data_IF_351552340593
#
_entry.id   IF_351552340593
#
_cell.length_a   1.000
_cell.length_b   1.000
_cell.length_c   1.000
_cell.angle_alpha   90.00
_cell.angle_beta   90.00
_cell.angle_gamma   90.00
#
_symmetry.space_group_name_H-M   'P 1'
#
loop_
_entity.id
_entity.type
_entity.pdbx_description
1 polymer ?
#
# COMPACT_ATOMS: atom_id res chain seq x y z
N UNK A 1 -8.32 -1.70 19.05
CA UNK A 1 -8.95 -3.63 19.69
C UNK A 1 -7.62 -3.97 20.26
N UNK A 2 -6.90 -4.08 19.35
CA UNK A 2 -5.95 -4.92 19.68
C UNK A 2 -4.73 -4.06 20.68
N UNK A 3 -4.64 -3.35 20.93
CA UNK A 3 -4.20 -1.48 21.85
C UNK A 3 -4.39 -1.90 23.00
N UNK A 4 -5.54 -1.96 23.44
CA UNK A 4 -6.63 -2.45 24.56
C UNK A 4 -5.91 -3.95 25.28
N UNK A 5 -5.81 -4.65 24.43
CA UNK A 5 -5.00 -6.14 25.27
C UNK A 5 -3.33 -6.32 25.07
N UNK A 6 -3.27 -5.63 24.12
CA UNK A 6 -1.51 -5.84 24.43
C UNK A 6 -0.79 -4.45 23.72
N UNK A 7 -0.51 -3.29 24.63
CA UNK A 7 0.07 -2.18 23.66
C UNK A 7 1.45 -2.96 22.82
N UNK A 8 2.25 -3.09 23.81
CA UNK A 8 3.49 -3.65 22.96
C UNK A 8 3.45 -4.24 21.41
N UNK A 9 2.71 -5.20 21.47
CA UNK A 9 2.08 -6.62 20.52
C UNK A 9 2.06 -5.45 19.08
N UNK A 10 0.86 -5.00 19.79
CA UNK A 10 0.05 -3.73 18.77
C UNK A 10 1.30 -2.52 18.65
N UNK A 11 1.70 -2.12 18.56
CA UNK A 11 2.71 -1.02 18.38
C UNK A 11 3.90 -1.40 17.66
N UNK A 12 4.17 -2.94 17.89
CA UNK A 12 5.21 -3.88 16.95
C UNK A 12 4.38 -4.09 15.67
N UNK A 13 3.81 -4.70 15.61
CA UNK A 13 2.71 -4.94 14.09
C UNK A 13 2.24 -3.96 14.23
N UNK A 14 1.67 -2.42 14.28
CA UNK A 14 1.59 -1.33 13.41
C UNK A 14 2.96 -1.49 12.92
N UNK A 15 3.75 -1.03 13.63
CA UNK A 15 5.28 -0.69 13.03
C UNK A 15 5.60 -1.77 11.96
N UNK A 16 5.60 -3.20 11.92
CA UNK A 16 5.91 -4.15 10.81
C UNK A 16 4.64 -3.75 9.72
N UNK A 17 3.39 -3.47 9.85
CA UNK A 17 2.35 -2.92 8.45
C UNK A 17 2.58 -1.70 7.62
N UNK A 18 3.43 -1.19 8.56
CA UNK A 18 3.91 0.77 8.17
C UNK A 18 5.42 0.60 7.15
N UNK A 19 5.65 -0.41 7.07
CA UNK A 19 7.10 -1.23 6.19
C UNK A 19 6.00 -1.73 4.55
N UNK A 20 4.85 -2.12 5.23
CA UNK A 20 3.93 -2.80 3.47
C UNK A 20 3.75 -1.30 2.73
N UNK A 21 2.98 -0.03 3.48
CA UNK A 21 2.72 0.75 2.60
C UNK A 21 3.45 0.96 1.62
N UNK A 22 4.12 0.46 0.90
CA UNK A 22 4.23 0.52 -0.70
C UNK A 22 3.64 0.01 -1.42
N UNK A 23 2.30 -0.14 -1.30
CA UNK A 23 0.91 -0.43 -2.35
C UNK A 23 0.45 1.22 -1.70
N UNK A 24 0.49 1.68 -1.00
CA UNK A 24 -0.38 2.76 -0.41
C UNK A 24 -0.47 4.16 -1.32
N UNK A 25 -0.73 4.30 -2.44
CA UNK A 25 -0.85 5.51 -3.91
C UNK A 25 -2.29 5.70 -3.63
N UNK A 26 -2.31 7.54 -4.02
CA UNK A 26 -3.76 8.12 -3.84
C UNK A 26 -4.43 7.54 -4.74
N UNK A 27 -3.92 6.71 -6.04
CA UNK A 27 -4.64 6.08 -7.05
C UNK A 27 -5.61 4.92 -6.05
N UNK A 28 -4.57 3.86 -5.77
CA UNK A 28 -5.33 2.80 -5.10
C UNK A 28 -6.31 3.11 -4.29
N UNK A 29 -6.08 4.17 -3.69
CA UNK A 29 -7.01 4.47 -1.93
C UNK A 29 -8.88 4.67 -2.95
N UNK A 30 -8.73 4.92 -3.85
CA UNK A 30 -9.69 4.81 -4.73
C UNK A 30 -10.55 3.08 -4.55
N UNK A 31 -9.60 2.20 -4.48
CA UNK A 31 -10.59 0.97 -4.52
C UNK A 31 -10.92 0.86 -3.19
N UNK A 32 -10.64 1.27 -1.95
CA UNK A 32 -11.82 1.47 -0.77
C UNK A 32 -13.20 1.31 -1.15
N UNK A 33 -13.47 1.90 -2.19
CA UNK A 33 -14.93 2.63 -2.61
C UNK A 33 -15.79 1.14 -2.57
N UNK A 34 -15.14 0.29 -3.44
CA UNK A 34 -16.14 -0.92 -3.90
C UNK A 34 -16.02 -1.95 -2.34
N UNK A 35 -14.71 -1.81 -1.78
CA UNK A 35 -14.21 -2.85 -0.41
C UNK A 35 -15.94 -2.62 0.36
N UNK A 36 -16.82 -3.41 0.76
CA UNK A 36 -17.73 -4.17 1.29
C UNK A 36 -17.79 -3.58 2.53
N UNK A 37 -16.50 -3.64 3.66
CA UNK A 37 -16.01 -3.78 4.90
C UNK A 37 -16.19 -2.14 5.39
N UNK A 38 -16.19 -1.26 4.07
CA UNK A 38 -16.07 0.37 4.45
C UNK A 38 -17.29 0.81 4.68
N UNK A 39 -17.60 1.78 5.20
CA UNK A 39 -18.83 2.44 5.84
C UNK A 39 -19.17 3.16 4.81
N UNK A 40 -20.75 3.36 4.67
CA UNK A 40 -21.33 4.33 4.13
C UNK A 40 -20.61 5.82 4.20
N UNK A 41 -20.64 6.07 5.53
CA UNK A 41 -20.34 7.08 5.68
C UNK A 41 -19.40 7.74 5.40
N UNK A 42 -18.24 6.54 5.15
CA UNK A 42 -16.67 6.73 5.44
C UNK A 42 -16.85 7.17 3.26
N UNK A 43 -17.54 5.92 2.54
CA UNK A 43 -17.90 6.21 1.05
C UNK A 43 -18.05 7.69 0.52
N UNK A 44 -19.41 8.13 1.59
CA UNK A 44 -19.82 9.41 1.05
C UNK A 44 -19.09 10.54 1.51
N UNK A 45 -17.78 10.06 2.15
CA UNK A 45 -16.82 11.71 2.25
C UNK A 45 -16.02 11.04 1.60
N UNK A 46 -15.57 9.93 0.81
CA UNK A 46 -14.37 10.04 0.05
C UNK A 46 -15.15 10.67 -1.28
N UNK A 47 -16.17 9.84 -1.61
CA UNK A 47 -16.67 10.39 -2.82
C UNK A 47 -17.40 12.10 -3.14
N UNK A 48 -17.24 12.66 -1.94
CA UNK A 48 -17.39 14.05 -1.93
C UNK A 48 -15.89 14.69 -2.22
N UNK A 49 -15.26 14.42 -1.45
CA UNK A 49 -13.48 14.48 -1.84
C UNK A 49 -13.41 14.84 -3.58
N UNK A 50 -13.44 12.98 -3.92
CA UNK A 50 -12.86 12.90 -5.13
C UNK A 50 -13.53 13.64 -6.20
N UNK A 51 -14.99 14.17 -6.07
CA UNK A 51 -15.76 15.48 -7.06
C UNK A 51 -15.03 16.19 -6.44
N UNK A 52 -14.98 17.28 -5.40
CA UNK A 52 -14.42 18.54 -5.13
C UNK A 52 -13.04 18.32 -5.92
N UNK A 53 -11.87 17.64 -5.97
CA UNK A 53 -11.01 17.77 -5.98
C UNK A 53 -10.74 17.07 -7.61
N UNK A 54 -11.97 17.01 -8.56
CA UNK A 54 -12.02 16.75 -9.86
C UNK A 54 -12.14 18.18 -10.50
N UNK A 55 -12.72 18.86 -9.96
CA UNK A 55 -13.00 20.26 -10.67
C UNK A 55 -11.55 21.36 -10.59
N UNK A 56 -10.32 20.75 -9.45
CA UNK A 56 -8.91 21.51 -9.76
C UNK A 56 -8.04 20.78 -10.41
N UNK A 57 -8.39 20.58 -11.94
CA UNK A 57 -7.69 20.14 -12.63
C UNK A 57 -5.96 20.99 -12.86
N UNK A 58 -5.65 21.07 -12.16
CA UNK A 58 -3.82 22.06 -12.06
C UNK A 58 -2.79 20.95 -11.58
N UNK A 59 -1.83 20.75 -12.36
CA UNK A 59 -0.67 20.30 -12.45
C UNK A 59 -0.17 19.49 -11.65
N UNK A 60 1.08 18.86 -12.18
CA UNK A 60 1.85 17.71 -12.09
C UNK A 60 1.85 16.42 -10.85
N UNK A 61 1.61 15.25 -11.44
CA UNK A 61 1.68 14.43 -11.30
C UNK A 61 3.26 13.74 -10.13
N UNK A 62 3.06 13.76 -8.92
CA UNK A 62 3.78 13.38 -7.70
C UNK A 62 4.08 12.35 -7.66
N UNK A 63 5.06 11.38 -8.31
CA UNK A 63 4.90 10.26 -8.57
C UNK A 63 5.35 9.42 -6.94
N UNK A 64 5.72 10.04 -6.28
CA UNK A 64 5.91 9.72 -4.76
C UNK A 64 5.37 10.67 -4.02
N UNK A 65 4.08 10.04 -3.48
CA UNK A 65 3.06 10.21 -2.21
C UNK A 65 3.76 9.08 -1.90
N UNK A 66 4.67 8.83 -1.58
CA UNK A 66 5.13 7.96 -0.28
C UNK A 66 4.79 8.76 0.63
N UNK A 67 3.61 8.78 1.47
CA UNK A 67 3.51 10.02 2.92
C UNK A 67 4.58 9.25 3.62
N UNK A 68 5.53 10.05 4.24
CA UNK A 68 6.60 9.76 5.58
C UNK A 68 5.41 9.72 6.32
N UNK A 69 4.58 8.80 6.46
CA UNK A 69 3.79 7.87 7.46
C UNK A 69 4.31 7.85 8.54
N UNK A 70 5.47 7.51 8.76
CA UNK A 70 5.99 7.05 10.50
C UNK A 70 6.32 8.20 11.34
N UNK A 71 5.99 9.72 11.03
CA UNK A 71 6.04 10.44 11.92
C UNK A 71 4.35 11.15 11.64
N UNK A 72 3.88 10.92 10.95
CA UNK A 72 2.02 10.78 10.82
C UNK A 72 1.33 10.25 10.92
N UNK A 73 1.53 8.90 11.52
CA UNK A 73 1.15 7.76 11.43
C UNK A 73 -0.41 8.07 12.51
N UNK A 74 -0.07 8.23 14.03
CA UNK A 74 -0.85 8.78 15.06
C UNK A 74 -2.28 9.59 14.45
N UNK A 75 -1.82 11.03 13.38
CA UNK A 75 -2.65 11.74 12.93
C UNK A 75 -3.44 11.01 11.61
N UNK A 76 -2.42 10.41 11.10
CA UNK A 76 -3.17 9.39 10.04
C UNK A 76 -4.11 8.39 10.73
N UNK A 77 -4.17 7.80 11.66
CA UNK A 77 -5.26 6.74 12.29
C UNK A 77 -6.52 7.93 12.58
N UNK A 78 -6.21 8.75 13.30
CA UNK A 78 -7.72 9.73 13.41
C UNK A 78 -8.48 10.51 12.10
N UNK A 79 -7.60 10.34 11.43
CA UNK A 79 -8.45 11.38 10.03
C UNK A 79 -9.65 10.18 8.86
N UNK A 80 -8.12 8.77 9.15
CA UNK A 80 -9.01 7.78 8.02
C UNK A 80 -9.45 7.82 6.74
N UNK A 81 -9.27 7.24 5.96
CA UNK A 81 -9.38 6.93 4.34
C UNK A 81 -10.14 8.18 3.85
N UNK A 82 -10.74 9.47 3.94
CA UNK A 82 -11.28 10.24 3.48
C UNK A 82 -9.98 11.24 3.21
N UNK A 83 -9.14 11.29 4.22
CA UNK A 83 -7.49 11.66 3.79
C UNK A 83 -6.57 11.75 3.23
N UNK A 84 -6.87 10.58 2.24
CA UNK A 84 -5.49 10.18 1.54
C UNK A 84 -6.30 10.43 0.10
N UNK A 85 -7.57 10.83 0.40
CA UNK A 85 -8.48 11.75 -1.18
C UNK A 85 -7.45 12.67 -1.56
N UNK A 86 -6.75 12.83 -2.45
CA UNK A 86 -6.28 13.51 -3.36
C UNK A 86 -7.04 13.94 -4.66
N UNK A 87 -6.56 14.75 -5.62
CA UNK A 87 -7.16 14.93 -6.87
C UNK A 87 -6.32 13.76 -8.08
N UNK A 88 -5.04 13.08 -7.39
CA UNK A 88 -4.69 11.69 -8.05
C UNK A 88 -5.28 10.95 -7.87
N UNK A 89 -6.56 10.74 -7.02
CA UNK A 89 -7.54 9.56 -7.09
C UNK A 89 -8.87 9.48 -7.80
N UNK A 90 -8.91 10.90 -8.75
CA UNK A 90 -9.64 10.19 -9.80
C UNK A 90 -9.08 9.32 -10.81
N UNK A 91 -7.49 9.51 -10.74
CA UNK A 91 -7.11 8.56 -11.70
C UNK A 91 -7.20 7.21 -12.47
N UNK A 92 -7.57 6.51 -10.89
CA UNK A 92 -7.58 5.31 -11.15
C UNK A 92 -9.33 4.96 -12.11
N UNK A 93 -10.18 5.99 -11.74
CA UNK A 93 -11.51 5.85 -13.17
C UNK A 93 -11.08 5.81 -14.32
N UNK A 94 -10.14 6.76 -14.57
CA UNK A 94 -9.82 7.54 -15.84
C UNK A 94 -9.10 6.00 -16.63
N UNK A 95 -8.42 5.53 -15.87
CA UNK A 95 -7.21 4.14 -16.06
C UNK A 95 -8.26 3.01 -16.44
N UNK A 96 -9.31 2.62 -15.56
CA UNK A 96 -9.75 1.47 -15.39
C UNK A 96 -10.97 1.74 -16.35
N UNK A 97 -11.49 3.12 -17.08
CA UNK A 97 -12.54 3.76 -17.49
C UNK A 97 -13.98 3.40 -16.77
N UNK A 98 -13.77 3.55 -16.03
CA UNK A 98 -14.79 3.24 -14.62
C UNK A 98 -15.81 4.43 -14.90
N UNK A 99 -17.37 4.61 -14.99
CA UNK A 99 -17.63 5.69 -15.05
C UNK A 99 -18.44 5.90 -12.96
N UNK A 100 -18.04 7.56 -13.35
CA UNK A 100 -18.00 7.78 -11.87
C UNK A 100 -19.32 8.51 -11.41
N UNK A 101 -20.53 8.56 -12.20
CA UNK A 101 -21.69 9.05 -11.68
C UNK A 101 -22.23 8.75 -10.95
N UNK A 102 -21.68 7.27 -10.28
CA UNK A 102 -22.37 6.90 -9.38
C UNK A 102 -22.12 7.22 -7.86
N UNK A 103 -21.10 8.23 -7.72
CA UNK A 103 -20.57 9.06 -6.55
C UNK A 103 -21.15 9.95 -6.12
N UNK A 104 -22.38 11.00 -7.13
CA UNK A 104 -22.75 11.71 -6.63
C UNK A 104 -24.14 11.48 -5.84
N UNK A 105 -24.10 9.94 -6.13
CA UNK A 105 -25.64 8.96 -5.31
C UNK A 105 -25.29 8.55 -4.06
N UNK A 106 -26.24 8.32 -3.59
CA UNK A 106 -25.61 7.90 -2.26
C UNK A 106 -25.40 6.31 -1.90
N UNK A 107 -23.98 6.24 -1.12
CA UNK A 107 -23.33 4.97 -1.00
C UNK A 107 -24.11 3.53 -0.87
N UNK A 108 -25.60 4.07 0.12
CA UNK A 108 -26.53 2.90 0.27
C UNK A 108 -27.47 2.56 -1.30
N UNK A 109 -26.80 3.16 -2.41
CA UNK A 109 -27.93 2.91 -3.27
C UNK A 109 -26.73 2.56 -4.75
N UNK A 110 -25.45 2.45 -4.26
CA UNK A 110 -24.15 2.35 -5.38
C UNK A 110 -24.64 0.52 -5.99
N UNK A 111 -24.73 -0.47 -4.64
CA UNK A 111 -24.78 -2.01 -5.42
C UNK A 111 -26.24 -2.20 -6.37
N UNK A 112 -27.43 -1.24 -6.36
CA UNK A 112 -27.86 -1.19 -7.28
C UNK A 112 -28.08 0.00 -8.87
N UNK A 113 -26.24 0.31 -9.01
CA UNK A 113 -26.15 1.41 -9.94
C UNK A 113 -25.54 0.13 -11.03
N UNK A 114 -25.82 0.55 -12.58
CA UNK A 114 -24.72 -0.22 -13.23
C UNK A 114 -23.29 0.56 -13.40
N UNK A 115 -23.17 1.44 -13.13
CA UNK A 115 -21.98 2.52 -13.26
C UNK A 115 -20.84 1.77 -12.08
N UNK A 116 -21.24 1.44 -11.38
CA UNK A 116 -20.88 1.21 -9.58
C UNK A 116 -20.36 -0.39 -10.08
N UNK A 117 -21.69 -1.66 -10.10
CA UNK A 117 -21.27 -3.15 -10.81
C UNK A 117 -20.59 -3.08 -11.80
N UNK A 118 -20.19 -2.57 -12.92
CA UNK A 118 -19.72 -2.59 -13.69
C UNK A 118 -18.01 -2.28 -13.27
N UNK A 119 -17.87 -0.94 -12.17
CA UNK A 119 -16.78 -0.98 -11.96
C UNK A 119 -16.26 -2.04 -11.10
N UNK A 120 -16.76 -2.32 -10.35
CA UNK A 120 -16.97 -3.02 -8.80
C UNK A 120 -16.70 -4.74 -9.78
N UNK A 121 -16.69 -4.76 -10.82
CA UNK A 121 -16.31 -6.38 -11.61
C UNK A 121 -14.94 -6.12 -12.24
N UNK A 122 -14.59 -5.21 -12.84
CA UNK A 122 -13.70 -4.13 -13.39
C UNK A 122 -12.75 -4.69 -12.35
N UNK A 123 -12.60 -4.14 -10.93
CA UNK A 123 -11.91 -3.67 -9.65
C UNK A 123 -11.54 -5.62 -9.03
N UNK A 124 -12.53 -6.19 -9.01
CA UNK A 124 -12.68 -7.81 -8.63
C UNK A 124 -11.68 -8.29 -9.83
N UNK A 125 -11.67 -7.78 -11.06
CA UNK A 125 -10.90 -8.47 -12.14
C UNK A 125 -9.14 -8.53 -12.29
N UNK A 126 -8.98 -7.47 -11.20
CA UNK A 126 -7.67 -6.89 -10.93
C UNK A 126 -7.04 -8.40 -10.50
N UNK A 127 -5.80 -8.26 -11.44
CA UNK A 127 -4.89 -9.03 -11.02
C UNK A 127 -3.46 -8.32 -10.37
N UNK A 128 -3.88 -8.71 -8.99
CA UNK A 128 -2.99 -8.46 -7.64
C UNK A 128 -1.86 -8.89 -7.55
N UNK A 129 -0.95 -9.31 -8.60
CA UNK A 129 0.47 -10.19 -8.68
C UNK A 129 1.28 -9.64 -7.32
N UNK A 130 1.35 -10.04 -6.48
CA UNK A 130 2.65 -9.80 -5.37
C UNK A 130 3.87 -9.70 -5.79
N UNK A 131 4.40 -9.26 -7.06
CA UNK A 131 5.25 -9.55 -7.43
C UNK A 131 6.76 -9.57 -6.81
N UNK A 132 6.42 -8.54 -6.05
CA UNK A 132 7.10 -8.23 -4.47
C UNK A 132 7.21 -9.79 -3.48
N UNK A 133 6.36 -9.97 -3.52
CA UNK A 133 6.27 -11.20 -2.43
C UNK A 133 7.19 -12.51 -3.33
N UNK A 134 6.32 -12.34 -4.33
CA UNK A 134 7.26 -13.74 -5.39
C UNK A 134 8.33 -13.58 -5.94
N UNK A 135 8.80 -12.30 -5.74
CA UNK A 135 10.40 -11.87 -6.53
C UNK A 135 10.90 -12.30 -4.62
N UNK A 136 10.71 -12.34 -3.91
CA UNK A 136 11.38 -12.45 -2.27
C UNK A 136 11.48 -13.66 -2.16
N UNK A 137 10.05 -14.54 -2.36
CA UNK A 137 10.38 -16.24 -2.36
C UNK A 137 11.32 -16.74 -3.22
N UNK A 138 11.11 -16.14 -4.60
CA UNK A 138 12.21 -16.97 -5.49
C UNK A 138 13.50 -16.29 -5.18
N UNK A 139 13.91 -15.24 -4.77
CA UNK A 139 15.01 -14.80 -3.94
C UNK A 139 15.66 -15.42 -2.87
N UNK A 140 15.01 -15.60 -1.84
CA UNK A 140 15.13 -16.93 -1.37
C UNK A 140 15.01 -18.40 -1.70
N UNK A 141 14.34 -18.88 -2.35
CA UNK A 141 14.59 -20.17 -2.89
C UNK A 141 15.65 -20.37 -3.41
N UNK A 142 16.15 -19.46 -4.51
CA UNK A 142 17.21 -19.76 -5.72
C UNK A 142 18.85 -19.43 -4.58
N UNK A 143 18.56 -18.82 -2.73
CA UNK A 143 20.07 -18.16 -2.71
C UNK A 143 20.03 -19.77 -1.60
N UNK A 144 18.89 -20.04 -1.01
CA UNK A 144 18.77 -21.19 -0.51
C UNK A 144 19.85 -22.81 -1.11
N UNK A 145 19.81 -22.70 -2.75
CA UNK A 145 19.92 -23.49 -3.57
C UNK A 145 21.68 -23.15 -3.95
N UNK A 146 22.03 -22.10 -3.77
CA UNK A 146 23.54 -21.86 -4.72
C UNK A 146 24.53 -21.82 -3.59
N UNK A 147 24.54 -22.02 -2.14
CA UNK A 147 25.82 -21.37 -1.19
C UNK A 147 26.22 -22.81 -0.88
N UNK A 148 25.24 -23.84 -0.41
CA UNK A 148 25.51 -25.40 0.64
C UNK A 148 24.04 -26.04 0.67
N UNK A 149 24.50 -27.08 0.82
CA UNK A 149 23.12 -27.77 1.10
C UNK A 149 23.07 -27.92 2.57
N UNK A 150 24.05 -27.62 3.24
CA UNK A 150 23.93 -27.99 4.97
C UNK A 150 22.99 -26.77 5.68
N UNK A 151 22.43 -27.11 6.54
CA UNK A 151 21.42 -26.15 6.85
C UNK A 151 21.55 -25.39 8.14
N UNK A 152 22.89 -25.76 8.81
CA UNK A 152 23.31 -24.83 9.57
C UNK A 152 23.61 -23.67 9.43
N UNK A 153 24.68 -23.96 8.05
CA UNK A 153 25.24 -22.85 7.31
C UNK A 153 24.54 -22.17 6.85
N UNK A 154 23.19 -22.33 6.11
CA UNK A 154 22.08 -21.67 5.86
C UNK A 154 21.98 -20.74 6.42
N UNK A 155 21.80 -21.34 7.84
CA UNK A 155 20.95 -20.16 8.86
C UNK A 155 22.14 -19.01 9.21
N UNK A 156 23.25 -19.94 8.97
CA UNK A 156 24.38 -18.28 9.63
C UNK A 156 24.37 -17.51 8.18
N UNK A 157 24.52 -18.05 7.33
CA UNK A 157 24.56 -17.02 5.82
C UNK A 157 23.47 -15.95 5.98
N UNK A 158 21.96 -16.26 6.68
CA UNK A 158 21.17 -15.59 6.36
C UNK A 158 21.31 -14.16 8.01
N UNK A 159 21.75 -14.79 8.86
CA UNK A 159 22.46 -13.91 9.91
C UNK A 159 23.45 -12.91 9.24
N UNK A 160 24.70 -13.30 8.10
CA UNK A 160 25.60 -13.01 8.38
C UNK A 160 25.20 -11.38 6.80
N UNK A 161 24.02 -11.60 5.96
CA UNK A 161 23.64 -11.22 5.30
C UNK A 161 22.74 -10.39 5.97
N UNK A 162 22.17 -10.48 6.71
CA UNK A 162 21.04 -9.37 7.69
C UNK A 162 22.06 -8.32 8.55
N UNK A 163 23.24 -9.14 9.14
CA UNK A 163 24.31 -8.21 9.63
C UNK A 163 24.89 -7.08 8.33
N UNK A 164 25.67 -7.49 7.12
CA UNK A 164 25.92 -6.98 6.09
C UNK A 164 24.89 -5.81 6.02
N UNK A 165 23.33 -6.16 5.78
CA UNK A 165 22.37 -4.72 5.25
C UNK A 165 22.17 -3.85 6.64
N UNK A 166 22.78 -4.49 7.66
CA UNK A 166 23.08 -3.27 9.14
C UNK A 166 24.06 -2.40 8.68
N UNK A 167 24.77 -2.98 8.65
CA UNK A 167 26.75 -2.09 8.48
C UNK A 167 26.07 -1.65 7.03
N UNK A 168 25.45 -1.65 6.06
CA UNK A 168 25.81 -1.46 4.91
C UNK A 168 24.58 -0.86 4.33
N UNK A 169 23.52 0.31 4.50
CA UNK A 169 22.39 0.67 4.71
C UNK A 169 22.70 1.35 3.21
N UNK A 170 23.16 1.93 2.69
CA UNK A 170 23.18 2.46 1.52
C UNK A 170 23.79 1.46 -0.14
N UNK A 171 24.07 0.61 0.08
CA UNK A 171 24.14 -0.29 -0.51
C UNK A 171 25.38 -0.49 -1.82
N UNK A 172 25.57 0.78 -1.72
CA UNK A 172 26.78 1.31 -2.44
C UNK A 172 28.61 0.62 -2.40
N UNK A 173 28.74 0.38 -4.23
CA UNK A 173 29.51 -0.18 -4.37
C UNK A 173 30.86 0.05 -3.32
N UNK A 174 30.70 0.97 -3.47
CA UNK A 174 31.69 2.17 -2.56
C UNK A 174 31.63 2.00 -1.40
N UNK A 175 30.44 1.60 -0.67
CA UNK A 175 30.67 1.27 0.88
C UNK A 175 30.76 0.49 1.36
N UNK A 176 30.54 -0.95 0.10
CA UNK A 176 30.69 -2.54 0.33
C UNK A 176 32.38 -2.62 -0.06
N UNK A 177 33.09 -1.52 -0.90
CA UNK A 177 34.29 -2.04 -1.08
C UNK A 177 35.49 -1.65 0.26
N UNK A 178 34.52 -0.43 1.32
CA UNK A 178 35.15 0.28 2.14
C UNK A 178 35.44 -0.75 3.91
N UNK A 179 35.23 -1.85 3.28
CA UNK A 179 34.80 -2.30 4.87
C UNK A 179 35.46 -3.99 4.75
N UNK A 180 36.04 -4.23 3.80
CA UNK A 180 36.81 -5.48 3.96
C UNK A 180 38.63 -5.74 3.51
N UNK A 181 38.80 -4.72 4.26
CA UNK A 181 40.09 -4.82 4.77
C UNK A 181 39.76 -4.73 6.47
#
# INVERSE_FOLDING_TARGET
KYESIDKKISEKGINKMINHLWYLSPELVALALFDPTVQNTVKSQMAKKILTNQAEENEKCSRNMRPKLKKELPKFLKKGLPALITSETYLLFKRLNINIEFLEKDPATWPQNINYQEGQRMVNNLKVVNDMAERGVKLITDYNQLLTKDEQQKQYVLQVVSRCRQLYPDRSKTTLCQSLE
#
